data_IF_207342473468
#
_entry.id   IF_207342473468
#
_cell.length_a   1.000
_cell.length_b   1.000
_cell.length_c   1.000
_cell.angle_alpha   90.00
_cell.angle_beta   90.00
_cell.angle_gamma   90.00
#
_symmetry.space_group_name_H-M   'P 1'
#
loop_
_entity.id
_entity.type
_entity.pdbx_description
1 polymer ?
#
# COMPACT_ATOMS: atom_id res chain seq x y z
N UNK A 1 -13.93 96.31 22.97
CA UNK A 1 -15.15 96.35 21.55
C UNK A 1 -14.94 94.76 20.83
N UNK A 2 -15.41 94.28 20.87
CA UNK A 2 -15.26 92.80 19.49
C UNK A 2 -13.98 91.97 19.64
N UNK A 3 -13.79 90.91 19.48
CA UNK A 3 -14.82 89.85 18.90
C UNK A 3 -13.80 88.35 19.26
N UNK A 4 -14.84 87.22 19.73
CA UNK A 4 -14.28 85.72 19.35
C UNK A 4 -13.37 85.17 18.51
N UNK A 5 -12.71 84.61 19.16
CA UNK A 5 -12.29 82.72 17.86
C UNK A 5 -11.92 81.78 18.46
N UNK A 6 -12.64 81.08 18.78
CA UNK A 6 -12.32 79.79 18.88
C UNK A 6 -11.46 79.11 17.59
N UNK A 7 -10.11 78.24 18.19
CA UNK A 7 -9.87 77.60 17.11
C UNK A 7 -9.89 75.94 17.38
N UNK A 8 -10.98 75.30 16.57
CA UNK A 8 -10.68 74.11 16.68
C UNK A 8 -9.95 73.29 16.09
N UNK A 9 -8.82 72.76 17.11
CA UNK A 9 -7.61 72.11 16.60
C UNK A 9 -6.66 70.77 16.93
N UNK A 10 -7.38 70.78 18.14
CA UNK A 10 -7.20 69.72 19.33
C UNK A 10 -7.68 68.11 19.03
N UNK A 11 -9.08 68.23 18.02
CA UNK A 11 -9.72 67.16 18.01
C UNK A 11 -9.73 66.32 16.98
N UNK A 12 -8.91 66.57 15.62
CA UNK A 12 -8.63 66.05 14.44
C UNK A 12 -7.36 65.19 13.99
N UNK A 13 -6.44 65.78 15.26
CA UNK A 13 -5.12 64.71 15.35
C UNK A 13 -5.25 63.39 16.10
N UNK A 14 -6.43 63.73 17.19
CA UNK A 14 -6.06 62.24 18.04
C UNK A 14 -7.18 61.32 17.18
N UNK A 15 -8.30 61.45 16.26
CA UNK A 15 -8.98 60.68 16.02
C UNK A 15 -8.13 59.92 14.68
N UNK A 16 -7.68 60.67 13.83
CA UNK A 16 -6.38 60.22 12.86
C UNK A 16 -5.51 59.04 12.76
N UNK A 17 -4.68 59.17 13.63
CA UNK A 17 -4.37 57.98 14.85
C UNK A 17 -5.14 56.75 15.49
N UNK A 18 -5.98 57.08 16.24
CA UNK A 18 -6.85 55.84 16.70
C UNK A 18 -7.18 55.06 15.48
N UNK A 19 -7.65 55.71 14.14
CA UNK A 19 -8.60 54.95 13.61
C UNK A 19 -7.17 54.06 12.28
N UNK A 20 -5.68 54.63 12.11
CA UNK A 20 -5.05 53.87 11.65
C UNK A 20 -4.34 52.61 12.10
N UNK A 21 -4.79 52.61 13.68
CA UNK A 21 -4.86 51.56 15.03
C UNK A 21 -5.69 49.83 14.72
N UNK A 22 -6.83 50.53 14.47
CA UNK A 22 -7.73 49.31 14.24
C UNK A 22 -8.10 49.19 12.62
N UNK A 23 -7.33 49.82 11.62
CA UNK A 23 -7.75 49.54 10.25
C UNK A 23 -6.47 48.61 10.59
N UNK A 24 -4.82 48.86 11.07
CA UNK A 24 -4.08 47.99 10.97
C UNK A 24 -4.57 46.26 11.97
N UNK A 25 -5.15 46.68 12.85
CA UNK A 25 -5.16 45.50 13.82
C UNK A 25 -6.59 45.06 12.72
N UNK A 26 -7.55 45.39 12.81
CA UNK A 26 -8.44 44.57 11.38
C UNK A 26 -8.08 43.71 10.05
N UNK A 27 -6.74 44.62 9.65
CA UNK A 27 -5.73 43.77 8.53
C UNK A 27 -5.11 42.49 9.23
N UNK A 28 -5.00 42.82 10.34
CA UNK A 28 -3.85 41.56 11.22
C UNK A 28 -4.53 40.81 11.65
N UNK A 29 -5.90 40.98 11.86
CA UNK A 29 -6.60 39.65 12.28
C UNK A 29 -7.16 38.90 11.41
N UNK A 30 -7.80 40.02 9.97
CA UNK A 30 -8.28 39.71 8.44
C UNK A 30 -7.06 38.57 7.92
N UNK A 31 -5.14 38.88 8.21
CA UNK A 31 -4.78 38.30 7.55
C UNK A 31 -4.61 36.67 9.09
N UNK A 32 -4.58 36.97 10.04
CA UNK A 32 -4.70 36.04 10.67
C UNK A 32 -6.04 34.65 10.62
N UNK A 33 -7.14 35.45 10.24
CA UNK A 33 -8.46 34.52 9.85
C UNK A 33 -8.18 33.93 8.74
N UNK A 34 -7.51 34.28 7.36
CA UNK A 34 -8.04 34.25 6.28
C UNK A 34 -6.35 32.80 6.42
N UNK A 35 -5.21 33.21 7.36
CA UNK A 35 -4.47 31.76 7.47
C UNK A 35 -4.83 30.88 8.37
N UNK A 36 -5.74 31.00 9.34
CA UNK A 36 -6.54 30.28 9.85
C UNK A 36 -7.72 28.92 9.41
N UNK A 37 -7.44 29.19 7.76
CA UNK A 37 -7.99 28.19 7.48
C UNK A 37 -7.07 26.72 7.31
N UNK A 38 -6.63 26.14 8.93
CA UNK A 38 -6.26 25.58 9.51
C UNK A 38 -6.05 24.53 8.50
N UNK A 39 -5.51 24.13 8.05
CA UNK A 39 -4.81 22.51 7.47
C UNK A 39 -5.91 21.25 8.61
N UNK A 40 -7.34 21.41 8.15
CA UNK A 40 -8.01 20.47 8.71
C UNK A 40 -7.83 18.97 7.74
N UNK A 41 -6.88 18.62 8.63
CA UNK A 41 -6.67 16.81 8.36
C UNK A 41 -7.96 16.30 8.11
N UNK A 42 -7.63 15.59 6.93
CA UNK A 42 -8.74 15.04 6.43
C UNK A 42 -9.19 13.47 6.96
N UNK A 43 -9.83 13.68 7.93
CA UNK A 43 -10.10 12.75 9.12
C UNK A 43 -11.04 11.81 8.50
N UNK A 44 -11.72 11.68 7.67
CA UNK A 44 -12.48 10.56 6.72
C UNK A 44 -12.10 9.42 7.08
N UNK A 45 -12.73 8.69 7.28
CA UNK A 45 -12.73 7.27 7.55
C UNK A 45 -14.01 6.25 5.91
N UNK A 46 -13.07 5.89 5.12
CA UNK A 46 -14.19 5.13 3.80
C UNK A 46 -14.20 3.67 4.81
N UNK A 47 -15.13 3.30 4.42
CA UNK A 47 -15.66 1.70 4.55
C UNK A 47 -16.08 1.06 3.47
N UNK A 48 -15.01 -0.01 2.60
CA UNK A 48 -15.54 -0.67 1.65
C UNK A 48 -14.99 -2.54 1.92
N UNK A 49 -16.52 -3.08 1.57
CA UNK A 49 -16.20 -4.39 1.31
C UNK A 49 -14.72 -4.84 0.06
N UNK A 50 -14.17 -5.89 1.04
CA UNK A 50 -13.16 -6.50 0.05
C UNK A 50 -13.65 -7.97 -0.42
N UNK A 51 -13.77 -8.80 -1.55
CA UNK A 51 -13.80 -10.13 -1.60
C UNK A 51 -12.08 -11.09 -1.74
N UNK A 52 -12.00 -12.46 -1.62
CA UNK A 52 -10.97 -13.14 -2.28
C UNK A 52 -11.76 -13.70 -3.76
N UNK A 53 -11.36 -12.89 -4.85
CA UNK A 53 -11.09 -13.64 -5.81
C UNK A 53 -9.40 -14.14 -6.32
N UNK A 54 -9.73 -15.67 -7.12
CA UNK A 54 -8.57 -16.58 -7.53
C UNK A 54 -7.30 -16.19 -5.82
N UNK A 55 -7.76 -16.83 -5.24
CA UNK A 55 -6.66 -16.20 -3.61
C UNK A 55 -6.22 -14.85 -3.35
N UNK A 56 -6.58 -13.57 -3.96
CA UNK A 56 -6.38 -12.67 -4.52
C UNK A 56 -7.08 -11.39 -3.77
N UNK A 57 -6.74 -10.24 -2.72
CA UNK A 57 -7.32 -9.26 -1.91
C UNK A 57 -8.00 -8.68 -2.88
N UNK A 58 -9.54 -8.57 -3.62
CA UNK A 58 -9.80 -7.80 -4.41
C UNK A 58 -10.84 -6.42 -4.11
N UNK A 59 -10.49 -5.05 -4.11
CA UNK A 59 -11.33 -4.17 -3.64
C UNK A 59 -11.98 -3.58 -5.21
N UNK A 60 -13.31 -2.85 -4.77
CA UNK A 60 -13.72 -1.98 -5.77
C UNK A 60 -13.39 -0.72 -5.69
N UNK A 61 -13.29 0.12 -7.25
CA UNK A 61 -13.03 1.17 -7.21
C UNK A 61 -13.71 1.81 -8.70
N UNK A 62 -12.66 3.42 -9.14
CA UNK A 62 -13.08 3.33 -10.78
C UNK A 62 -11.41 3.66 -11.19
N UNK A 63 -11.18 3.66 -12.41
CA UNK A 63 -10.60 4.13 -13.68
C UNK A 63 -11.03 5.06 -14.49
N UNK A 64 -10.34 6.52 -14.06
CA UNK A 64 -11.49 7.50 -15.34
C UNK A 64 -12.63 7.32 -15.39
N UNK A 65 -13.20 7.15 -13.96
CA UNK A 65 -14.53 6.91 -13.96
C UNK A 65 -15.44 5.74 -14.14
N UNK A 66 -14.90 4.99 -14.40
CA UNK A 66 -15.68 4.01 -14.67
C UNK A 66 -15.11 2.17 -13.98
N UNK A 67 -16.09 1.44 -13.31
CA UNK A 67 -16.16 0.78 -12.36
C UNK A 67 -14.79 0.22 -12.84
N UNK A 68 -13.93 -0.90 -11.76
CA UNK A 68 -13.01 -1.49 -12.12
C UNK A 68 -12.63 -1.80 -10.62
N UNK A 69 -12.24 -3.85 -10.71
CA UNK A 69 -12.00 -4.37 -9.91
C UNK A 69 -10.06 -3.75 -9.64
N UNK A 70 -10.00 -3.68 -8.22
CA UNK A 70 -8.41 -3.85 -7.99
C UNK A 70 -8.18 -5.25 -6.99
N UNK A 71 -6.65 -5.63 -7.72
CA UNK A 71 -6.25 -6.64 -6.97
C UNK A 71 -5.22 -5.74 -6.43
N UNK A 72 -5.26 -6.03 -4.65
CA UNK A 72 -4.41 -5.24 -3.58
C UNK A 72 -3.03 -5.93 -3.60
N UNK A 73 -1.98 -5.26 -3.98
CA UNK A 73 -0.56 -5.92 -3.89
C UNK A 73 0.37 -4.89 -3.26
N UNK A 74 0.56 -4.54 -2.34
CA UNK A 74 1.55 -4.44 -1.60
C UNK A 74 3.34 -4.98 -2.15
N UNK A 75 3.16 -5.96 -2.50
CA UNK A 75 4.69 -6.45 -3.65
C UNK A 75 4.66 -5.48 -5.03
N UNK A 76 3.92 -5.07 -5.53
CA UNK A 76 4.14 -3.98 -6.69
C UNK A 76 4.47 -2.55 -6.44
N UNK A 77 5.29 -2.43 -7.09
CA UNK A 77 6.28 -0.54 -6.95
C UNK A 77 4.77 0.52 -7.64
N UNK A 78 4.20 -0.25 -8.73
CA UNK A 78 3.33 0.32 -9.43
C UNK A 78 2.31 -0.45 -9.75
N UNK A 79 0.73 0.63 -10.18
CA UNK A 79 -0.22 -0.50 -10.93
C UNK A 79 0.00 -1.06 -12.02
N UNK A 80 -0.84 -2.31 -12.54
CA UNK A 80 -0.28 -2.95 -13.67
C UNK A 80 -1.84 -3.20 -14.01
N UNK A 81 -1.90 -2.51 -15.97
CA UNK A 81 -3.48 -2.86 -16.52
C UNK A 81 -2.78 -3.80 -17.33
N UNK A 82 -3.98 -4.87 -17.86
CA UNK A 82 -4.11 -5.49 -19.21
C UNK A 82 -4.53 -4.77 -20.06
N UNK A 83 -4.78 -5.47 -21.29
CA UNK A 83 -5.36 -4.91 -22.51
C UNK A 83 -6.69 -4.80 -22.25
N UNK A 84 -7.37 -5.29 -22.21
CA UNK A 84 -8.82 -4.99 -22.13
C UNK A 84 -9.22 -4.00 -21.11
N UNK A 85 -8.65 -3.65 -19.72
CA UNK A 85 -8.38 -2.71 -19.02
C UNK A 85 -8.14 -0.89 -19.75
N UNK A 86 -7.05 -1.27 -20.51
CA UNK A 86 -7.00 -0.30 -21.26
C UNK A 86 -7.85 0.45 -22.15
N UNK A 87 -8.38 -0.62 -23.04
CA UNK A 87 -9.99 -0.42 -23.70
C UNK A 87 -10.91 0.11 -23.28
N UNK A 88 -10.87 -0.47 -21.69
CA UNK A 88 -12.32 -0.50 -21.49
C UNK A 88 -11.96 1.29 -20.30
N UNK A 89 -10.81 1.58 -19.86
CA UNK A 89 -10.90 2.61 -19.25
C UNK A 89 -10.40 4.25 -19.49
N UNK A 90 -10.02 3.80 -21.41
CA UNK A 90 -9.75 4.77 -22.22
C UNK A 90 -7.91 4.93 -21.78
N UNK A 91 -7.29 4.14 -21.20
CA UNK A 91 -6.46 4.15 -21.39
C UNK A 91 -5.19 4.94 -21.93
N UNK A 92 -4.25 5.87 -22.41
CA UNK A 92 -3.75 6.70 -23.45
C UNK A 92 -1.94 5.61 -22.66
N UNK A 93 -1.57 5.04 -23.92
CA UNK A 93 -0.07 4.33 -23.54
C UNK A 93 0.99 5.50 -24.44
N UNK A 94 1.82 5.48 -23.37
CA UNK A 94 3.04 6.48 -23.27
C UNK A 94 4.40 6.43 -23.96
N UNK A 95 4.24 5.03 -24.45
CA UNK A 95 5.51 4.38 -24.81
C UNK A 95 5.30 3.21 -23.75
N UNK A 96 7.13 2.85 -23.79
CA UNK A 96 7.61 1.48 -22.95
C UNK A 96 8.57 1.53 -21.53
N UNK A 97 8.55 0.89 -20.75
CA UNK A 97 9.80 0.80 -19.64
C UNK A 97 10.06 -0.34 -19.21
N UNK A 98 11.62 -0.44 -19.16
CA UNK A 98 11.57 -1.40 -18.61
C UNK A 98 11.23 -2.11 -17.20
N UNK A 99 11.13 -2.90 -17.17
CA UNK A 99 9.93 -3.83 -15.38
C UNK A 99 11.14 -5.21 -15.53
N UNK A 100 11.73 -5.23 -13.92
CA UNK A 100 11.76 -6.11 -13.08
C UNK A 100 10.90 -7.16 -12.87
N UNK A 101 10.47 -8.57 -12.99
CA UNK A 101 9.25 -9.26 -12.39
C UNK A 101 10.28 -10.03 -11.01
N UNK A 102 8.85 -10.98 -10.45
CA UNK A 102 8.89 -11.61 -9.09
C UNK A 102 9.81 -13.19 -9.37
N UNK A 103 10.51 -13.20 -11.11
CA UNK A 103 11.04 -14.35 -11.27
C UNK A 103 12.34 -13.54 -11.47
N UNK A 104 12.89 -12.53 -11.47
CA UNK A 104 14.06 -11.18 -12.04
C UNK A 104 14.41 -11.53 -13.37
N UNK A 105 13.29 -11.60 -14.08
CA UNK A 105 13.62 -11.31 -15.02
C UNK A 105 13.12 -9.37 -15.78
N UNK A 106 13.58 -8.96 -16.62
CA UNK A 106 13.74 -7.81 -17.17
C UNK A 106 12.97 -7.77 -18.62
N UNK A 107 11.54 -6.87 -18.27
CA UNK A 107 11.28 -7.11 -19.88
C UNK A 107 10.40 -5.84 -20.31
N UNK A 108 10.47 -5.35 -21.13
CA UNK A 108 9.95 -4.25 -22.02
C UNK A 108 8.57 -3.94 -22.06
N UNK A 109 7.60 -3.42 -21.23
CA UNK A 109 6.33 -3.04 -20.80
C UNK A 109 5.95 -2.02 -21.24
N UNK A 110 4.46 -1.61 -21.84
CA UNK A 110 4.05 -0.76 -22.25
C UNK A 110 3.84 0.26 -20.48
N UNK A 111 3.59 1.38 -21.14
CA UNK A 111 3.14 2.58 -20.08
C UNK A 111 2.06 3.29 -20.18
N UNK A 112 1.01 2.87 -19.61
CA UNK A 112 -0.52 3.39 -19.24
C UNK A 112 -0.42 4.57 -18.77
N UNK A 113 -1.11 5.96 -18.87
CA UNK A 113 -1.75 6.73 -18.25
C UNK A 113 -2.98 7.10 -17.50
N UNK A 114 -3.15 6.78 -16.52
CA UNK A 114 -4.15 6.94 -15.86
C UNK A 114 -4.54 8.78 -14.96
N UNK A 115 -5.78 9.11 -16.03
CA UNK A 115 -6.14 10.42 -14.99
C UNK A 115 -6.56 10.50 -13.85
N UNK A 116 -7.71 9.48 -13.49
CA UNK A 116 -8.02 9.39 -12.12
C UNK A 116 -7.98 7.78 -11.62
N UNK A 117 -7.60 7.21 -10.56
CA UNK A 117 -8.35 6.25 -9.80
C UNK A 117 -8.91 6.63 -8.52
N UNK A 118 -9.86 6.18 -8.29
CA UNK A 118 -11.05 6.48 -7.10
C UNK A 118 -11.01 5.25 -6.58
N UNK A 119 -10.97 5.38 -5.06
CA UNK A 119 -11.40 4.10 -4.22
C UNK A 119 -12.14 4.99 -2.98
N UNK A 120 -13.41 4.61 -2.85
CA UNK A 120 -14.35 5.43 -1.91
C UNK A 120 -14.39 6.92 -2.30
N UNK A 121 -14.25 7.21 -1.79
CA UNK A 121 -14.14 8.87 -1.87
C UNK A 121 -13.01 9.19 -1.99
N UNK A 122 -12.01 8.61 -1.64
CA UNK A 122 -10.49 9.12 -1.63
C UNK A 122 -9.99 8.86 -3.83
N UNK A 123 -9.41 10.02 -4.06
CA UNK A 123 -9.21 10.02 -5.67
C UNK A 123 -7.59 10.65 -6.11
N UNK A 124 -6.75 9.40 -6.57
CA UNK A 124 -5.74 10.06 -7.03
C UNK A 124 -5.20 10.23 -8.57
N UNK A 125 -4.62 11.19 -9.01
CA UNK A 125 -4.73 12.40 -10.22
C UNK A 125 -3.46 11.97 -10.75
N UNK A 126 -3.22 11.65 -12.41
CA UNK A 126 -1.87 11.58 -12.90
C UNK A 126 -1.09 10.46 -12.83
N UNK A 127 -1.57 9.38 -12.29
CA UNK A 127 -0.85 7.57 -12.38
C UNK A 127 -0.22 7.55 -13.82
N UNK A 128 1.12 6.46 -13.77
CA UNK A 128 1.54 5.82 -14.38
C UNK A 128 1.01 4.61 -13.90
N UNK A 129 0.70 3.40 -15.04
CA UNK A 129 0.44 2.23 -14.63
C UNK A 129 1.41 1.01 -15.71
N UNK A 130 1.92 0.23 -15.49
CA UNK A 130 2.34 -0.91 -16.73
C UNK A 130 1.57 -1.60 -17.12
N UNK A 131 1.26 -1.51 -18.32
CA UNK A 131 0.57 -2.20 -19.39
C UNK A 131 1.50 -3.93 -19.37
N UNK A 132 0.80 -4.78 -19.40
CA UNK A 132 1.00 -6.03 -19.21
C UNK A 132 -0.23 -7.16 -19.11
N UNK A 133 -0.46 -7.88 -20.07
CA UNK A 133 -1.32 -8.71 -19.80
C UNK A 133 -0.95 -10.18 -19.40
N UNK A 134 -1.17 -10.23 -18.54
CA UNK A 134 -1.29 -11.18 -17.39
C UNK A 134 -2.22 -12.21 -17.50
N UNK A 135 -2.13 -13.27 -17.50
CA UNK A 135 -3.35 -13.98 -17.37
C UNK A 135 -4.32 -14.18 -16.61
N UNK A 136 -3.35 -13.92 -15.21
CA UNK A 136 -4.44 -13.89 -13.92
C UNK A 136 -5.21 -12.51 -14.00
N UNK A 137 -4.76 -11.26 -14.40
CA UNK A 137 -5.25 -9.81 -14.30
C UNK A 137 -6.48 -10.15 -15.68
N UNK A 138 -5.68 -10.61 -16.75
CA UNK A 138 -6.80 -10.41 -17.80
C UNK A 138 -8.28 -11.80 -18.25
N UNK A 139 -8.14 -12.66 -17.19
CA UNK A 139 -9.10 -13.50 -16.87
C UNK A 139 -10.36 -13.06 -15.99
N UNK A 140 -9.52 -12.67 -15.11
CA UNK A 140 -10.43 -11.75 -13.96
C UNK A 140 -10.87 -10.33 -14.21
N UNK A 141 -10.17 -9.64 -15.15
CA UNK A 141 -10.23 -8.19 -15.33
C UNK A 141 -9.83 -7.16 -14.48
N UNK A 142 -9.20 -7.83 -13.62
CA UNK A 142 -8.13 -6.80 -12.99
C UNK A 142 -7.31 -5.67 -13.17
N UNK A 143 -7.37 -4.61 -12.55
CA UNK A 143 -6.32 -3.80 -12.41
C UNK A 143 -5.86 -4.66 -10.47
N UNK A 144 -4.21 -4.59 -11.15
CA UNK A 144 -3.23 -4.57 -10.00
C UNK A 144 -3.11 -3.34 -9.53
N UNK A 145 -3.73 -3.29 -8.21
CA UNK A 145 -2.72 -1.78 -7.47
C UNK A 145 -1.99 -1.82 -6.65
N UNK A 146 -0.67 -0.64 -7.07
CA UNK A 146 0.59 -1.28 -6.42
C UNK A 146 0.60 0.07 -5.29
N UNK A 147 2.16 -0.02 -4.86
CA UNK A 147 2.67 0.74 -4.23
C UNK A 147 2.23 2.41 -4.29
N UNK A 148 1.79 3.04 -5.37
CA UNK A 148 1.97 4.19 -6.06
C UNK A 148 0.93 4.56 -5.77
N UNK A 149 -0.27 3.80 -5.67
CA UNK A 149 -1.63 4.36 -5.05
C UNK A 149 -1.63 3.79 -2.93
N UNK A 150 -1.34 2.44 -3.10
CA UNK A 150 -1.23 1.91 -1.80
C UNK A 150 -0.85 2.63 -0.73
N UNK A 151 0.33 3.18 -0.85
CA UNK A 151 1.22 4.04 -0.20
C UNK A 151 0.67 5.49 0.19
N UNK A 152 -0.56 5.90 -0.42
CA UNK A 152 -0.87 7.34 -0.10
C UNK A 152 -2.28 7.42 0.81
N UNK A 153 -2.62 6.20 1.47
CA UNK A 153 -3.87 6.02 2.56
C UNK A 153 -2.75 4.98 3.82
N UNK A 154 -3.74 4.99 4.40
CA UNK A 154 -3.57 4.34 5.58
C UNK A 154 -5.23 3.28 5.59
N UNK A 155 -4.48 2.18 5.35
CA UNK A 155 -5.57 0.69 5.52
C UNK A 155 -6.15 0.35 6.80
N UNK A 156 -6.91 -0.48 7.02
CA UNK A 156 -7.16 -1.21 8.06
C UNK A 156 -7.74 -2.73 7.30
N UNK A 157 -7.32 -3.97 7.39
CA UNK A 157 -8.37 -4.65 6.47
C UNK A 157 -8.98 -5.69 8.33
N UNK A 158 -10.57 -5.96 8.18
CA UNK A 158 -10.46 -7.22 8.83
C UNK A 158 -10.92 -8.24 8.37
N UNK A 159 -10.05 -9.08 8.38
CA UNK A 159 -10.18 -10.66 7.60
C UNK A 159 -11.73 -11.44 8.10
N UNK A 160 -11.77 -10.92 8.99
CA UNK A 160 -13.05 -11.99 9.64
C UNK A 160 -14.67 -11.33 9.00
N UNK A 161 -14.46 -10.04 9.05
CA UNK A 161 -15.94 -9.23 8.23
C UNK A 161 -15.78 -8.89 6.22
N UNK A 162 -14.56 -8.82 5.99
CA UNK A 162 -14.12 -8.86 4.66
C UNK A 162 -14.17 -6.88 4.44
N UNK A 163 -13.97 -6.77 5.46
CA UNK A 163 -14.21 -5.20 5.57
C UNK A 163 -12.95 -4.26 5.10
N UNK A 164 -12.61 -3.17 4.40
CA UNK A 164 -11.46 -2.78 4.40
C UNK A 164 -12.12 -1.17 5.08
N UNK A 165 -10.97 -0.35 5.36
CA UNK A 165 -11.42 1.05 6.33
C UNK A 165 -10.09 1.59 5.67
N UNK A 166 -10.20 2.72 5.25
CA UNK A 166 -9.31 3.96 4.47
C UNK A 166 -9.46 5.02 4.80
N UNK A 167 -7.82 5.73 4.92
CA UNK A 167 -8.05 6.83 5.67
C UNK A 167 -6.76 7.52 5.53
N UNK A 168 -6.62 9.04 5.11
CA UNK A 168 -5.45 9.42 5.30
C UNK A 168 -4.95 10.22 7.07
N UNK A 169 -5.32 9.88 7.54
CA UNK A 169 -4.92 9.62 9.07
C UNK A 169 -4.68 8.36 9.52
N UNK A 170 -3.71 7.78 9.95
CA UNK A 170 -3.28 6.65 10.69
C UNK A 170 -4.35 6.19 11.80
N UNK A 171 -4.62 4.89 11.38
CA UNK A 171 -5.52 4.33 12.67
C UNK A 171 -4.93 4.25 14.12
N UNK A 172 -5.83 4.38 15.03
CA UNK A 172 -4.69 4.20 16.32
C UNK A 172 -4.73 2.14 16.73
N UNK A 173 -3.72 2.19 16.66
CA UNK A 173 -3.82 0.62 17.19
C UNK A 173 -4.93 0.20 18.47
N UNK A 174 -5.20 -0.88 18.70
CA UNK A 174 -6.27 -1.95 19.62
C UNK A 174 -5.15 -2.22 20.49
N UNK A 175 -5.05 -2.18 21.86
CA UNK A 175 -4.42 -2.77 22.81
C UNK A 175 -4.22 -4.23 22.74
N UNK A 176 -4.96 -5.44 21.72
CA UNK A 176 -4.35 -6.34 21.09
C UNK A 176 -3.44 -6.49 19.92
N UNK A 177 -3.38 -5.37 19.28
CA UNK A 177 -2.16 -4.94 18.28
C UNK A 177 -0.62 -4.93 18.68
N UNK A 178 0.13 -5.26 17.78
CA UNK A 178 1.50 -5.89 18.41
C UNK A 178 1.99 -4.39 16.98
N UNK A 179 2.96 -3.91 17.18
CA UNK A 179 3.37 -3.12 16.17
C UNK A 179 4.43 -3.97 15.18
N UNK A 180 4.65 -3.84 14.01
CA UNK A 180 5.49 -4.67 12.75
C UNK A 180 6.22 -3.26 12.40
N UNK A 181 7.33 -2.62 12.18
CA UNK A 181 8.69 -1.82 11.46
C UNK A 181 8.44 -2.14 10.26
N UNK A 182 7.70 -1.41 9.30
CA UNK A 182 7.27 -1.82 8.25
C UNK A 182 8.61 -0.59 7.37
N UNK A 183 9.17 -1.15 6.07
CA UNK A 183 10.05 -0.25 5.20
C UNK A 183 9.63 -0.11 3.90
N UNK A 184 9.30 0.81 3.42
CA UNK A 184 9.29 1.23 1.86
C UNK A 184 10.55 1.07 0.92
N UNK A 185 10.88 0.15 0.12
CA UNK A 185 11.52 -0.09 -0.89
C UNK A 185 11.45 0.16 -1.74
N UNK A 186 11.31 1.02 -3.35
CA UNK A 186 10.78 1.31 -4.44
C UNK A 186 9.00 1.03 -4.17
N UNK A 187 8.58 1.96 -3.28
CA UNK A 187 7.15 1.52 -3.26
C UNK A 187 6.65 0.02 -2.52
N UNK A 188 7.28 -0.80 -1.98
CA UNK A 188 6.97 -1.45 -1.96
C UNK A 188 7.26 -2.05 0.02
N UNK A 189 6.63 -2.94 0.13
CA UNK A 189 6.11 -3.26 1.83
C UNK A 189 7.33 -3.68 1.98
N UNK A 190 8.20 -3.72 2.88
CA UNK A 190 9.20 -4.95 3.67
C UNK A 190 9.04 -4.79 5.04
N UNK A 191 9.54 -6.33 5.72
CA UNK A 191 9.53 -6.22 7.24
C UNK A 191 10.76 -6.98 7.46
N UNK A 192 11.51 -6.98 8.86
CA UNK A 192 12.38 -8.11 9.42
C UNK A 192 11.64 -9.08 10.18
N UNK A 193 11.51 -10.53 9.72
CA UNK A 193 11.17 -11.69 9.86
C UNK A 193 12.48 -12.38 10.79
N UNK A 194 12.14 -12.52 12.03
CA UNK A 194 13.22 -13.45 12.92
C UNK A 194 12.97 -14.91 12.66
N UNK A 195 13.95 -15.63 12.60
CA UNK A 195 13.79 -17.34 12.73
C UNK A 195 14.85 -17.55 13.55
N UNK A 196 15.18 -18.40 14.29
CA UNK A 196 16.06 -19.01 15.07
C UNK A 196 17.11 -17.74 15.68
N UNK A 197 16.64 -17.06 16.28
CA UNK A 197 17.28 -15.48 16.43
C UNK A 197 17.43 -14.94 14.90
N UNK A 198 17.50 -14.88 14.21
CA UNK A 198 18.42 -13.97 13.38
C UNK A 198 17.48 -13.43 12.55
N UNK A 199 17.44 -12.11 11.77
CA UNK A 199 16.47 -10.87 11.17
C UNK A 199 16.83 -11.54 9.71
N UNK A 200 16.09 -11.84 9.34
CA UNK A 200 15.90 -11.35 7.62
C UNK A 200 14.77 -10.27 7.19
N UNK A 201 14.94 -10.00 5.96
CA UNK A 201 14.26 -9.11 5.42
C UNK A 201 13.40 -9.90 4.41
N UNK A 202 12.37 -9.59 4.38
CA UNK A 202 11.13 -10.38 3.83
C UNK A 202 10.27 -9.42 3.25
N UNK A 203 9.95 -9.52 1.69
CA UNK A 203 8.81 -8.59 1.44
C UNK A 203 7.47 -9.28 2.01
N UNK A 204 6.54 -7.85 2.44
CA UNK A 204 5.24 -8.04 2.68
C UNK A 204 4.66 -7.71 1.55
N UNK A 205 3.57 -9.34 0.96
CA UNK A 205 3.15 -9.01 -0.52
C UNK A 205 1.45 -9.64 -0.56
N UNK A 206 1.06 -8.80 -0.60
CA UNK A 206 -0.42 -8.85 -0.55
C UNK A 206 -1.07 -9.51 -2.03
N UNK A 207 -0.26 -9.44 -2.91
CA UNK A 207 -0.18 -10.16 -4.63
C UNK A 207 0.15 -11.48 -4.43
N UNK A 208 0.52 -12.18 -3.34
CA UNK A 208 0.97 -13.03 -3.61
C UNK A 208 -0.11 -13.67 -2.20
N UNK A 209 -0.58 -15.23 -3.00
CA UNK A 209 -1.66 -16.16 -2.54
C UNK A 209 -0.58 -16.91 -1.40
N UNK A 210 0.42 -17.21 -1.10
CA UNK A 210 0.98 -18.26 -0.12
C UNK A 210 1.16 -17.29 1.23
N UNK A 211 1.56 -18.66 2.08
CA UNK A 211 2.15 -18.02 3.40
C UNK A 211 3.81 -17.37 3.43
N UNK A 212 4.64 -18.31 2.90
CA UNK A 212 6.05 -17.53 3.13
C UNK A 212 6.82 -18.50 2.06
N UNK A 213 7.64 -17.70 1.43
CA UNK A 213 8.47 -18.35 0.57
C UNK A 213 9.82 -17.77 1.02
N UNK A 214 10.94 -18.75 0.50
CA UNK A 214 12.26 -18.70 1.05
C UNK A 214 13.00 -19.30 -0.32
N UNK A 215 14.62 -18.32 -0.53
CA UNK A 215 15.09 -19.08 -1.16
C UNK A 215 15.98 -20.58 -0.82
N UNK A 216 16.67 -21.30 -1.51
CA UNK A 216 17.37 -22.68 -1.17
C UNK A 216 18.33 -22.37 -0.32
N UNK A 217 19.03 -21.12 -0.86
CA UNK A 217 19.81 -20.71 -0.14
C UNK A 217 19.98 -20.19 1.23
N UNK A 218 18.83 -19.67 1.54
CA UNK A 218 18.43 -18.87 3.07
C UNK A 218 18.89 -19.80 4.32
N UNK A 219 19.65 -19.41 5.17
CA UNK A 219 20.62 -19.90 5.80
C UNK A 219 20.03 -20.42 6.81
N UNK A 220 18.36 -19.76 7.53
CA UNK A 220 17.88 -19.91 8.51
C UNK A 220 17.14 -21.57 7.83
N UNK A 221 16.46 -21.47 7.04
CA UNK A 221 15.09 -22.00 6.23
C UNK A 221 15.94 -23.46 5.46
N UNK A 222 17.02 -23.47 5.29
CA UNK A 222 18.06 -24.35 4.61
C UNK A 222 18.41 -25.29 6.25
N UNK A 223 19.09 -24.51 7.00
CA UNK A 223 19.52 -25.46 8.20
C UNK A 223 17.61 -26.28 8.86
N UNK A 224 16.79 -25.79 8.64
CA UNK A 224 15.66 -25.94 9.41
C UNK A 224 15.34 -27.37 8.17
N UNK A 225 15.17 -26.86 6.86
CA UNK A 225 14.87 -27.69 5.97
C UNK A 225 15.34 -29.47 6.08
N UNK A 226 16.91 -29.09 6.55
CA UNK A 226 17.60 -30.22 6.94
C UNK A 226 17.16 -31.30 7.89
N UNK A 227 17.21 -30.65 8.92
CA UNK A 227 16.93 -30.94 10.22
C UNK A 227 15.10 -31.83 10.17
N UNK A 228 13.92 -31.29 9.55
CA UNK A 228 13.21 -31.49 9.27
C UNK A 228 12.79 -32.95 8.32
N UNK A 229 14.12 -32.87 7.37
CA UNK A 229 14.49 -33.97 6.01
C UNK A 229 14.95 -35.30 6.96
N UNK A 230 15.46 -34.94 7.89
CA UNK A 230 16.03 -36.23 8.66
C UNK A 230 14.75 -36.83 9.46
N UNK A 231 13.76 -35.70 9.45
CA UNK A 231 12.80 -36.68 10.47
C UNK A 231 11.71 -36.92 9.19
N UNK A 232 11.69 -36.75 8.38
CA UNK A 232 10.56 -37.47 7.07
C UNK A 232 9.39 -36.29 7.19
N UNK A 233 9.83 -34.89 7.24
CA UNK A 233 8.61 -34.15 7.79
C UNK A 233 8.76 -32.63 6.85
N UNK A 234 9.96 -33.46 5.31
CA UNK A 234 9.66 -32.30 4.10
C UNK A 234 8.79 -32.97 2.84
N UNK A 235 7.89 -32.58 2.33
CA UNK A 235 7.36 -32.61 1.34
C UNK A 235 7.87 -31.60 -0.07
N UNK A 236 8.08 -32.65 -1.10
CA UNK A 236 8.58 -32.43 -1.92
C UNK A 236 7.64 -32.34 -2.86
N UNK A 237 7.14 -30.97 -3.96
CA UNK A 237 6.26 -30.89 -5.04
C UNK A 237 7.01 -29.94 -5.95
N UNK A 238 6.22 -30.64 -7.18
CA UNK A 238 6.33 -29.11 -8.34
C UNK A 238 5.42 -27.82 -8.11
N UNK A 239 5.97 -26.45 -8.44
CA UNK A 239 5.03 -25.67 -8.35
C UNK A 239 4.80 -24.82 -9.88
N UNK A 240 3.64 -24.05 -10.21
CA UNK A 240 3.61 -23.09 -10.74
C UNK A 240 4.01 -21.61 -10.57
N UNK A 241 4.71 -20.91 -10.74
CA UNK A 241 4.59 -19.77 -10.34
C UNK A 241 4.64 -18.76 -11.06
N UNK A 242 4.01 -17.93 -11.51
CA UNK A 242 3.43 -16.66 -12.68
C UNK A 242 3.81 -15.24 -11.98
N UNK A 243 4.69 -14.47 -12.47
CA UNK A 243 5.14 -13.20 -12.18
C UNK A 243 5.01 -12.08 -13.55
N UNK A 244 5.09 -11.29 -13.36
CA UNK A 244 4.70 -9.95 -14.33
C UNK A 244 4.90 -9.88 -15.80
N UNK A 245 6.04 -10.73 -15.93
CA UNK A 245 6.85 -11.26 -17.15
C UNK A 245 6.78 -12.68 -17.63
N UNK A 246 6.85 -13.64 -16.85
CA UNK A 246 7.35 -15.22 -16.90
C UNK A 246 6.32 -16.23 -16.01
N UNK A 247 5.94 -17.04 -16.83
CA UNK A 247 5.35 -18.48 -16.11
C UNK A 247 6.45 -19.36 -15.79
N UNK A 248 6.81 -19.84 -14.58
CA UNK A 248 7.77 -21.12 -14.05
C UNK A 248 6.84 -21.92 -13.38
N UNK A 249 6.95 -23.58 -14.76
CA UNK A 249 6.18 -24.42 -14.70
C UNK A 249 7.30 -25.81 -13.92
N UNK A 250 6.65 -26.53 -13.00
CA UNK A 250 7.67 -27.34 -12.78
C UNK A 250 9.16 -27.40 -11.82
N UNK A 251 8.96 -26.71 -11.31
CA UNK A 251 10.00 -26.18 -10.59
C UNK A 251 9.57 -26.75 -8.89
N UNK A 252 10.83 -27.03 -8.70
CA UNK A 252 10.81 -27.88 -7.42
C UNK A 252 10.64 -27.01 -6.06
N UNK A 253 9.83 -27.62 -5.00
CA UNK A 253 9.30 -26.99 -3.87
C UNK A 253 9.43 -28.43 -2.64
N UNK A 254 10.41 -27.75 -1.87
CA UNK A 254 10.58 -28.40 -0.31
C UNK A 254 9.49 -27.80 0.87
N UNK A 255 8.49 -28.02 0.55
CA UNK A 255 7.61 -27.80 1.95
C UNK A 255 7.42 -28.59 3.27
N UNK A 256 7.23 -27.64 3.90
CA UNK A 256 7.50 -27.85 5.94
C UNK A 256 6.93 -26.79 6.56
N UNK A 257 6.90 -27.28 8.09
CA UNK A 257 6.58 -26.13 8.85
C UNK A 257 7.23 -26.15 9.69
N UNK A 258 7.32 -24.90 10.42
CA UNK A 258 8.44 -23.99 11.09
C UNK A 258 7.76 -23.87 12.31
N UNK A 259 8.41 -24.37 13.22
CA UNK A 259 7.66 -24.58 15.01
C UNK A 259 7.73 -23.09 15.18
N UNK A 260 8.30 -22.39 14.77
CA UNK A 260 7.67 -20.60 15.28
C UNK A 260 8.79 -19.59 14.50
N UNK A 261 7.95 -18.24 14.58
CA UNK A 261 8.64 -17.14 13.54
C UNK A 261 8.28 -16.02 14.12
N UNK A 262 9.10 -14.70 13.96
CA UNK A 262 8.77 -13.38 14.60
C UNK A 262 8.21 -12.76 13.79
N UNK A 263 7.34 -11.36 13.42
CA UNK A 263 7.56 -10.84 13.00
C UNK A 263 7.30 -9.46 14.05
N UNK A 264 7.96 -8.28 14.26
CA UNK A 264 7.64 -7.31 14.63
C UNK A 264 8.25 -8.32 16.34
N UNK A 265 6.76 -7.86 17.18
CA UNK A 265 6.81 -8.50 18.62
C UNK A 265 5.88 -9.90 19.00
N UNK A 266 5.60 -10.09 17.72
CA UNK A 266 4.47 -11.33 17.70
C UNK A 266 5.39 -12.70 17.02
N UNK A 267 5.29 -13.47 17.76
CA UNK A 267 5.58 -15.31 17.54
C UNK A 267 4.58 -15.57 17.23
N UNK A 268 4.53 -16.40 15.79
CA UNK A 268 3.83 -17.13 14.88
C UNK A 268 4.15 -18.80 15.15
N UNK A 269 3.58 -19.51 15.30
CA UNK A 269 3.46 -20.69 15.53
C UNK A 269 3.00 -22.13 14.63
N UNK A 270 3.94 -22.76 14.08
CA UNK A 270 3.22 -24.10 12.95
C UNK A 270 3.41 -23.43 11.66
N UNK A 271 4.31 -22.40 11.19
CA UNK A 271 4.11 -21.16 10.08
C UNK A 271 4.61 -22.61 8.72
N UNK A 272 3.93 -22.75 7.55
CA UNK A 272 3.94 -23.34 6.20
C UNK A 272 4.99 -22.69 5.54
N UNK A 273 6.40 -23.18 5.43
CA UNK A 273 7.58 -22.14 4.45
C UNK A 273 7.71 -23.11 2.83
N UNK A 274 7.46 -22.30 2.28
CA UNK A 274 8.05 -23.38 0.66
C UNK A 274 9.30 -23.16 0.45
N UNK A 275 10.11 -23.43 0.24
CA UNK A 275 11.78 -23.51 -0.22
C UNK A 275 11.71 -23.76 -1.34
N UNK A 276 12.56 -23.24 -2.48
CA UNK A 276 12.51 -23.63 -4.05
C UNK A 276 14.26 -22.13 -4.21
N UNK A 277 14.25 -22.88 -5.57
CA UNK A 277 15.34 -21.85 -5.86
C UNK A 277 14.45 -20.63 -6.61
N UNK A 278 16.12 -19.46 -6.62
CA UNK A 278 15.70 -18.48 -7.18
C UNK A 278 14.33 -17.63 -7.54
N UNK A 279 14.20 -17.83 -6.24
CA UNK A 279 12.11 -17.09 -5.63
C UNK A 279 13.16 -15.69 -4.69
N UNK A 280 12.37 -14.82 -4.78
CA UNK A 280 12.16 -13.67 -3.20
C UNK A 280 11.86 -14.34 -2.30
N UNK A 281 12.24 -13.31 -1.31
CA UNK A 281 12.06 -13.91 0.40
C UNK A 281 10.94 -12.98 0.25
N UNK A 282 9.27 -13.62 0.92
CA UNK A 282 8.57 -12.86 1.00
C UNK A 282 6.83 -13.92 1.54
N UNK A 283 6.07 -12.65 2.58
CA UNK A 283 5.60 -13.17 3.33
C UNK A 283 3.74 -13.17 2.51
N UNK A 284 2.97 -13.44 2.20
CA UNK A 284 1.74 -13.67 1.65
C UNK A 284 0.59 -13.32 2.41
N UNK A 285 -0.80 -12.85 1.26
CA UNK A 285 -1.49 -12.73 1.97
C UNK A 285 -2.36 -13.47 3.30
N UNK A 286 -2.14 -15.08 2.65
CA UNK A 286 -2.18 -16.08 3.13
C UNK A 286 -1.85 -16.24 4.78
N UNK A 287 -0.37 -16.08 4.92
CA UNK A 287 0.20 -15.68 6.09
C UNK A 287 -1.12 -14.81 7.29
N UNK A 288 -0.83 -13.40 6.84
CA UNK A 288 -1.46 -12.65 7.70
C UNK A 288 -3.41 -13.15 7.49
N UNK A 289 -4.29 -13.49 7.12
CA UNK A 289 -5.45 -13.75 6.67
C UNK A 289 -5.55 -15.21 7.87
N UNK A 290 -4.95 -16.10 7.89
CA UNK A 290 -4.57 -17.48 8.73
C UNK A 290 -4.55 -17.09 9.90
N UNK A 291 -3.53 -16.21 10.29
CA UNK A 291 -3.01 -15.97 11.29
C UNK A 291 -3.55 -14.34 12.23
N UNK A 292 -3.79 -13.71 11.74
CA UNK A 292 -4.64 -12.04 12.23
C UNK A 292 -6.17 -11.80 11.68
N UNK A 293 -6.63 -11.46 12.80
CA UNK A 293 -8.31 -11.18 12.89
C UNK A 293 -8.34 -9.94 11.95
N UNK A 294 -7.28 -8.97 12.07
CA UNK A 294 -6.98 -7.71 11.77
C UNK A 294 -5.75 -7.04 10.99
N UNK A 295 -5.63 -6.13 10.55
CA UNK A 295 -3.68 -5.87 10.27
C UNK A 295 -4.20 -4.22 10.25
N UNK A 296 -3.20 -3.06 10.06
CA UNK A 296 -3.01 -2.20 10.11
C UNK A 296 -2.18 -1.66 8.99
N UNK A 297 -1.97 -0.82 7.95
CA UNK A 297 -0.94 -0.54 6.73
C UNK A 297 -0.88 0.95 6.75
#
# INVERSE_FOLDING_TARGET
MLCNYLSKTSIYQTYHFAMKNHIFLSLLISFLIFNSKCLAQDKRIDTISFSMKSSLLVIKGAINGKETLFAFDTGAYAGVLNSKQVAANNITNTGNKSVRDSNNKNKKMGRGKINEISIGSFSFKNLESVIFDMPFLSCNELYLLGGDVINKLNWKFDFKNNIAYLSKTAFIPTNDMTALPVQFINNRHFADLEVNGKLVRYLIDFGYAGVLDAPENEVNFAKIKTQKNEQSLVLHSQSTSMGLGSMVVGKEVSTFFVDSITLGQATFKNIKVNVKDNVDKKIGLKFFKENLSSIIL
#
